data_IF_723143463416
#
_entry.id   IF_723143463416
#
_cell.length_a   1.000
_cell.length_b   1.000
_cell.length_c   1.000
_cell.angle_alpha   90.00
_cell.angle_beta   90.00
_cell.angle_gamma   90.00
#
_symmetry.space_group_name_H-M   'P 1'
#
loop_
_entity.id
_entity.type
_entity.pdbx_description
1 polymer ?
#
# COMPACT_ATOMS: atom_id res chain seq x y z
N UNK A 1 -29.02 9.75 -16.68
CA UNK A 1 -28.73 8.19 -16.92
C UNK A 1 -28.11 7.47 -16.09
N UNK A 2 -26.72 7.12 -15.81
CA UNK A 2 -25.75 6.90 -14.91
C UNK A 2 -26.02 6.90 -13.46
N UNK A 3 -26.61 8.14 -12.88
CA UNK A 3 -26.71 8.35 -11.48
C UNK A 3 -28.12 7.17 -11.07
N UNK A 4 -29.28 6.72 -11.63
CA UNK A 4 -30.27 5.80 -11.78
C UNK A 4 -29.38 4.68 -11.44
N UNK A 5 -28.36 4.02 -12.68
CA UNK A 5 -27.84 2.74 -12.49
C UNK A 5 -26.90 2.69 -11.21
N UNK A 6 -26.70 3.97 -11.01
CA UNK A 6 -25.66 3.65 -9.82
C UNK A 6 -26.05 3.51 -8.72
N UNK A 7 -27.60 4.26 -8.21
CA UNK A 7 -28.50 3.58 -7.08
C UNK A 7 -28.93 2.57 -7.14
N UNK A 8 -29.59 1.76 -8.46
CA UNK A 8 -30.19 0.64 -8.47
C UNK A 8 -28.88 -0.69 -8.50
N UNK A 9 -27.87 0.09 -8.57
CA UNK A 9 -26.57 -1.40 -8.04
C UNK A 9 -25.60 -0.89 -6.83
N UNK A 10 -26.20 -0.45 -6.29
CA UNK A 10 -25.11 -0.35 -4.65
C UNK A 10 -26.36 -0.80 -3.71
N UNK A 11 -26.21 -0.67 -2.53
CA UNK A 11 -26.79 -1.52 -1.50
C UNK A 11 -27.98 -0.77 -0.65
N UNK A 12 -29.05 -0.68 -0.82
CA UNK A 12 -30.51 -0.14 -0.90
C UNK A 12 -29.52 1.29 0.91
N UNK A 13 -28.99 0.71 1.45
CA UNK A 13 -28.56 1.69 2.61
C UNK A 13 -27.77 3.04 1.92
N UNK A 14 -26.88 2.23 0.65
CA UNK A 14 -26.01 3.55 0.19
C UNK A 14 -26.69 4.15 -0.75
N UNK A 15 -27.53 3.31 -1.40
CA UNK A 15 -28.58 4.41 -2.17
C UNK A 15 -28.98 5.21 -1.94
N UNK A 16 -29.55 5.55 -0.83
CA UNK A 16 -29.76 6.63 -0.10
C UNK A 16 -29.05 7.56 -0.26
N UNK A 17 -28.21 7.67 -0.06
CA UNK A 17 -27.04 8.80 -0.14
C UNK A 17 -26.99 9.64 -1.27
N UNK A 18 -26.99 8.25 -2.63
CA UNK A 18 -26.79 8.45 -4.04
C UNK A 18 -27.96 9.78 -4.54
N UNK A 19 -29.45 9.32 -4.10
CA UNK A 19 -30.24 9.90 -4.63
C UNK A 19 -30.02 11.17 -4.54
N UNK A 20 -29.72 11.74 -3.31
CA UNK A 20 -29.39 13.23 -3.29
C UNK A 20 -28.01 13.95 -3.93
N UNK A 21 -27.27 13.17 -4.37
CA UNK A 21 -26.28 14.01 -5.14
C UNK A 21 -26.57 14.05 -6.60
N UNK A 22 -25.64 15.18 -6.73
CA UNK A 22 -26.37 16.24 -8.14
C UNK A 22 -25.61 15.47 -9.44
N UNK A 23 -23.91 14.80 -9.11
CA UNK A 23 -23.21 14.30 -10.06
C UNK A 23 -22.78 13.34 -9.50
N UNK A 24 -22.44 12.08 -10.25
CA UNK A 24 -21.98 10.93 -10.61
C UNK A 24 -20.36 11.16 -9.82
N UNK A 25 -19.47 12.10 -10.14
CA UNK A 25 -18.58 13.02 -9.27
C UNK A 25 -18.56 12.97 -7.59
N UNK A 26 -19.50 13.48 -7.46
CA UNK A 26 -19.97 13.91 -6.13
C UNK A 26 -20.12 11.88 -5.40
N UNK A 27 -21.13 11.25 -6.04
CA UNK A 27 -20.98 9.96 -5.60
C UNK A 27 -19.88 9.35 -5.04
N UNK A 28 -18.90 9.10 -6.07
CA UNK A 28 -17.58 8.38 -6.41
C UNK A 28 -16.80 8.99 -5.38
N UNK A 29 -16.95 10.96 -5.17
CA UNK A 29 -15.44 10.95 -3.69
C UNK A 29 -16.17 10.84 -2.94
N UNK A 30 -17.74 10.82 -2.14
CA UNK A 30 -18.44 10.48 -0.91
C UNK A 30 -17.65 8.70 -0.87
N UNK A 31 -17.85 7.90 -2.09
CA UNK A 31 -17.42 6.90 -1.77
C UNK A 31 -16.41 6.63 -1.72
N UNK A 32 -15.55 6.84 -2.18
CA UNK A 32 -14.22 7.16 -1.94
C UNK A 32 -13.84 7.50 -0.70
N UNK A 33 -14.02 8.74 -0.09
CA UNK A 33 -14.04 9.23 1.92
C UNK A 33 -14.34 8.49 2.02
N UNK A 34 -15.67 7.77 2.22
CA UNK A 34 -15.97 6.91 3.05
C UNK A 34 -15.57 5.21 2.87
N UNK A 35 -14.94 4.73 1.68
CA UNK A 35 -14.63 3.19 1.77
C UNK A 35 -13.34 3.44 0.99
N UNK A 36 -12.81 4.22 0.89
CA UNK A 36 -11.29 4.20 0.44
C UNK A 36 -10.34 4.68 1.80
N UNK A 37 -11.13 4.64 3.13
CA UNK A 37 -10.05 4.02 4.22
C UNK A 37 -9.18 3.22 3.73
N UNK A 38 -7.99 3.91 3.39
CA UNK A 38 -6.81 2.55 3.41
C UNK A 38 -6.91 2.01 4.25
N UNK A 39 -7.18 0.72 3.81
CA UNK A 39 -7.32 -0.65 4.81
C UNK A 39 -6.25 -0.53 6.32
N UNK A 40 -6.37 0.42 6.92
CA UNK A 40 -5.51 0.47 7.66
C UNK A 40 -5.33 -0.29 8.66
N UNK A 41 -6.20 -0.83 8.88
CA UNK A 41 -6.15 -2.17 10.08
C UNK A 41 -5.53 -3.15 9.21
N UNK A 42 -5.49 -3.72 7.90
CA UNK A 42 -4.91 -4.68 7.25
C UNK A 42 -3.44 -4.33 6.61
N UNK A 43 -2.92 -2.91 6.71
CA UNK A 43 -1.61 -2.27 6.82
C UNK A 43 -1.37 -2.70 7.99
N UNK A 44 -1.68 -2.12 8.70
CA UNK A 44 -1.07 -2.45 10.32
C UNK A 44 -0.81 -3.74 11.03
N UNK A 45 -1.79 -5.01 9.92
CA UNK A 45 -1.19 -5.99 10.44
C UNK A 45 -0.37 -6.75 9.80
N UNK A 46 -0.11 -6.06 8.70
CA UNK A 46 1.26 -6.58 7.67
C UNK A 46 2.20 -5.68 7.89
N UNK A 47 2.86 -4.53 8.76
CA UNK A 47 3.62 -3.96 9.19
C UNK A 47 4.15 -4.46 10.77
N UNK A 48 2.73 -4.80 11.45
CA UNK A 48 3.41 -5.73 12.60
C UNK A 48 4.10 -7.01 12.33
N UNK A 49 3.19 -7.91 11.08
CA UNK A 49 3.87 -8.96 10.51
C UNK A 49 5.56 -8.85 9.81
N UNK A 50 5.45 -7.84 9.18
CA UNK A 50 6.88 -7.57 8.93
C UNK A 50 7.83 -7.31 10.03
N UNK A 51 7.32 -6.42 11.07
CA UNK A 51 8.34 -5.62 12.22
C UNK A 51 8.85 -7.46 13.36
N UNK A 52 7.63 -8.48 13.29
CA UNK A 52 7.76 -10.15 14.22
C UNK A 52 8.43 -10.41 12.97
N UNK A 53 8.73 -10.54 11.58
CA UNK A 53 9.18 -11.29 11.04
C UNK A 53 10.65 -11.50 10.63
N UNK A 54 11.30 -13.07 10.93
CA UNK A 54 12.35 -13.58 11.06
C UNK A 54 12.99 -14.47 10.84
N UNK A 55 14.30 -14.52 10.18
CA UNK A 55 14.72 -16.37 9.46
C UNK A 55 14.28 -17.10 9.88
N UNK A 56 14.70 -17.11 11.71
CA UNK A 56 14.45 -18.17 12.12
C UNK A 56 15.31 -19.74 11.76
N UNK A 57 14.03 -20.56 11.24
CA UNK A 57 15.18 -22.11 10.97
C UNK A 57 14.81 -22.13 9.89
N UNK A 58 14.08 -21.17 8.83
CA UNK A 58 13.81 -20.82 7.16
C UNK A 58 15.35 -21.12 6.41
N UNK A 59 14.66 -21.76 5.60
CA UNK A 59 16.03 -21.49 4.56
C UNK A 59 15.69 -19.88 3.85
N UNK A 60 17.02 -19.51 3.12
CA UNK A 60 17.05 -17.97 2.90
C UNK A 60 15.93 -17.59 1.70
N UNK A 61 15.54 -19.00 0.74
CA UNK A 61 14.66 -18.49 -0.38
C UNK A 61 13.37 -18.98 0.11
N UNK A 62 13.05 -19.14 1.03
CA UNK A 62 11.71 -19.50 1.47
C UNK A 62 11.73 -18.43 2.76
N UNK A 63 12.27 -17.71 2.78
CA UNK A 63 12.42 -16.83 3.77
C UNK A 63 12.03 -15.53 3.21
N UNK A 64 13.26 -15.06 2.13
CA UNK A 64 13.02 -14.22 0.86
C UNK A 64 11.39 -14.33 0.04
N UNK A 65 11.02 -15.25 -0.23
CA UNK A 65 9.55 -15.37 -0.35
C UNK A 65 8.19 -15.00 -0.25
N UNK A 66 8.82 -15.35 1.23
CA UNK A 66 7.72 -15.07 2.20
C UNK A 66 7.50 -13.58 2.61
N UNK A 67 8.97 -12.47 2.66
CA UNK A 67 8.89 -11.59 3.12
C UNK A 67 8.38 -10.51 1.83
N UNK A 68 8.62 -10.99 0.26
CA UNK A 68 8.52 -10.47 -0.69
C UNK A 68 6.78 -10.49 -1.11
N UNK A 69 6.09 -11.61 -0.28
CA UNK A 69 4.67 -11.70 -0.42
C UNK A 69 4.34 -10.73 0.49
N UNK A 70 4.74 -10.53 1.97
CA UNK A 70 4.22 -9.40 2.52
C UNK A 70 4.20 -8.11 1.71
N UNK A 71 5.57 -7.79 0.97
CA UNK A 71 5.69 -6.28 0.50
C UNK A 71 4.70 -6.20 -0.67
N UNK A 72 4.37 -7.52 -1.49
CA UNK A 72 3.64 -7.33 -2.56
C UNK A 72 2.04 -6.89 -2.18
N UNK A 73 1.90 -7.57 -0.57
CA UNK A 73 0.58 -7.53 -0.31
C UNK A 73 0.23 -5.91 0.26
N UNK A 74 1.19 -5.19 1.09
CA UNK A 74 1.49 -4.01 1.36
C UNK A 74 1.36 -2.88 0.25
N UNK A 75 1.84 -3.34 -1.25
CA UNK A 75 1.73 -2.10 -2.14
C UNK A 75 0.39 -2.49 -3.07
N UNK A 76 -0.58 -3.51 -2.50
CA UNK A 76 -1.96 -3.75 -3.55
C UNK A 76 -2.82 -2.57 -2.37
N UNK A 77 -2.17 -2.41 -1.14
CA UNK A 77 -3.35 -1.04 -0.13
C UNK A 77 -2.60 0.10 -0.20
N UNK A 78 -1.18 0.18 -0.89
CA UNK A 78 -1.17 2.02 -1.50
C UNK A 78 -1.72 2.29 -2.26
N UNK A 79 -2.06 3.52 -2.56
CA UNK A 79 -2.85 4.21 -3.05
C UNK A 79 -2.82 4.35 -4.49
N UNK A 80 -3.25 3.85 -5.51
CA UNK A 80 -2.49 3.83 -6.85
C UNK A 80 -2.27 5.10 -7.94
N UNK A 81 -0.85 5.42 -7.81
CA UNK A 81 -0.14 6.54 -8.36
C UNK A 81 -0.92 7.50 -9.20
N UNK A 82 -1.58 8.77 -9.06
CA UNK A 82 -2.00 9.17 -9.80
C UNK A 82 -1.21 9.19 -11.31
N UNK A 83 -1.69 9.30 -12.71
CA UNK A 83 -1.39 8.93 -13.64
C UNK A 83 0.01 9.78 -14.43
N UNK A 84 0.54 10.92 -13.16
CA UNK A 84 2.04 11.18 -13.67
C UNK A 84 2.84 11.70 -12.29
N UNK A 85 2.76 10.29 -11.48
CA UNK A 85 3.72 10.20 -10.32
C UNK A 85 4.05 8.79 -10.04
N UNK A 86 4.07 8.28 -10.75
CA UNK A 86 4.36 6.60 -10.74
C UNK A 86 6.01 6.71 -10.68
N UNK A 87 6.79 7.15 -11.03
CA UNK A 87 8.37 7.55 -10.93
C UNK A 87 8.23 7.15 -9.04
N UNK A 88 7.91 8.74 -8.49
CA UNK A 88 7.77 8.87 -7.36
C UNK A 88 7.20 7.65 -6.39
N UNK A 89 6.37 7.46 -7.02
CA UNK A 89 5.98 6.22 -5.82
C UNK A 89 6.94 4.82 -5.82
N UNK A 90 7.68 4.54 -7.12
CA UNK A 90 8.60 3.42 -7.06
C UNK A 90 10.16 3.66 -6.48
N UNK A 91 10.43 5.26 -6.61
CA UNK A 91 11.36 5.47 -5.72
C UNK A 91 10.96 5.53 -4.08
N UNK A 92 10.22 5.75 -4.10
CA UNK A 92 9.23 5.47 -2.43
C UNK A 92 9.21 4.15 -1.54
N UNK A 93 8.76 3.19 -2.91
CA UNK A 93 8.80 2.25 -3.19
C UNK A 93 9.85 1.04 -2.21
N UNK A 94 10.92 1.62 -2.91
CA UNK A 94 12.47 1.37 -2.49
C UNK A 94 13.16 1.67 -1.95
N UNK A 95 13.16 2.83 -1.06
CA UNK A 95 13.35 3.26 -0.05
C UNK A 95 13.18 2.57 1.11
N UNK A 96 11.47 2.41 1.40
CA UNK A 96 10.54 1.67 2.21
C UNK A 96 11.39 0.21 2.25
N UNK A 97 11.17 -0.29 1.14
CA UNK A 97 12.72 -1.30 1.34
C UNK A 97 13.08 -1.94 1.78
N UNK A 98 14.57 -0.59 1.59
CA UNK A 98 15.89 -0.11 1.82
C UNK A 98 15.96 -0.09 3.67
N UNK A 99 14.87 0.25 3.88
CA UNK A 99 14.45 0.45 5.87
C UNK A 99 14.27 -0.45 6.12
N UNK A 100 13.48 -0.82 5.31
CA UNK A 100 13.11 -2.51 6.34
C UNK A 100 13.83 -3.69 6.38
N UNK A 101 14.87 -3.41 5.26
CA UNK A 101 15.98 -4.44 4.85
C UNK A 101 17.01 -4.21 5.81
N UNK A 102 17.58 -2.70 6.35
CA UNK A 102 18.28 -2.03 7.17
C UNK A 102 17.88 -2.69 8.79
N UNK A 103 16.38 -2.58 9.00
CA UNK A 103 15.88 -3.03 10.23
C UNK A 103 16.10 -4.42 10.38
N UNK A 104 16.22 -5.41 9.97
CA UNK A 104 15.98 -6.95 9.57
C UNK A 104 17.56 -7.68 9.83
N UNK A 105 18.27 -6.86 8.91
CA UNK A 105 19.58 -7.55 9.01
C UNK A 105 20.35 -6.49 9.47
N UNK A 106 20.55 -6.25 11.03
CA UNK A 106 21.82 -5.53 11.80
C UNK A 106 23.06 -5.46 11.59
N UNK A 107 23.60 -6.68 10.92
CA UNK A 107 24.92 -6.68 10.43
C UNK A 107 24.88 -6.19 8.73
N UNK A 108 24.20 -5.77 8.43
CA UNK A 108 24.09 -4.83 6.95
C UNK A 108 23.90 -3.37 7.23
N UNK A 109 23.71 -3.05 8.32
CA UNK A 109 22.66 -1.65 8.91
C UNK A 109 23.90 -0.51 8.65
N UNK A 110 25.32 -0.94 8.40
CA UNK A 110 25.95 0.12 7.95
C UNK A 110 26.10 0.31 6.52
N UNK A 111 26.00 -1.03 5.36
CA UNK A 111 26.15 -0.55 4.47
C UNK A 111 24.47 -0.07 4.31
N UNK A 112 23.48 -0.40 4.31
CA UNK A 112 22.48 0.14 3.94
C UNK A 112 22.36 1.75 4.43
N UNK A 113 22.54 1.85 5.41
CA UNK A 113 22.74 3.51 5.83
C UNK A 113 23.52 4.36 4.68
N UNK A 114 24.94 3.57 4.41
CA UNK A 114 25.34 4.17 3.30
C UNK A 114 24.91 4.05 1.58
N UNK A 115 24.04 3.29 1.61
CA UNK A 115 23.25 3.45 0.24
C UNK A 115 21.91 4.07 0.21
N UNK A 116 21.34 4.10 1.43
CA UNK A 116 20.29 5.49 1.71
C UNK A 116 20.39 6.71 1.92
N UNK A 117 22.29 7.15 2.47
CA UNK A 117 23.02 8.51 2.28
C UNK A 117 23.22 8.85 0.43
N UNK A 118 22.89 7.80 -0.19
CA UNK A 118 23.52 8.16 -1.94
C UNK A 118 22.45 8.86 -2.48
N UNK A 119 22.62 9.91 -3.08
CA UNK A 119 21.42 10.35 -3.67
C UNK A 119 22.36 10.88 -5.53
N UNK A 120 21.79 10.27 -6.15
CA UNK A 120 20.80 9.03 -6.47
C UNK A 120 20.66 8.07 -6.05
N UNK A 121 20.17 6.63 -5.56
CA UNK A 121 20.14 5.06 -5.23
C UNK A 121 20.77 5.16 -6.57
N UNK A 122 22.24 4.43 -6.20
CA UNK A 122 22.69 2.77 -7.04
C UNK A 122 21.96 2.29 -8.12
N UNK A 123 21.72 2.48 -9.54
CA UNK A 123 21.09 1.57 -10.16
C UNK A 123 21.90 0.14 -10.10
#
# INVERSE_FOLDING_TARGET
>A
MILSWLTHSVEPDLAKGVIHAKTVYQVWEDFKDKFSQKNAPAIDQIQKSLASFSQGTMTVSTYFTKLKGLWDELDTYRALPTCNQMKAHDEQREEDHLIHFSWVYDTYNVVCTNILMMSPLPN
#
